data_IF_025943664961
#
_entry.id   IF_025943664961
#
_cell.length_a   1.000
_cell.length_b   1.000
_cell.length_c   1.000
_cell.angle_alpha   90.00
_cell.angle_beta   90.00
_cell.angle_gamma   90.00
#
_symmetry.space_group_name_H-M   'P 1'
#
loop_
_entity.id
_entity.type
_entity.pdbx_description
1 polymer ?
#
# COMPACT_ATOMS: atom_id res chain seq x y z
N UNK A 1 -3.87 -20.23 -7.20
CA UNK A 1 -5.15 -20.38 -6.55
C UNK A 1 -5.71 -19.25 -5.68
N UNK A 2 -5.34 -18.51 -5.21
CA UNK A 2 -5.46 -17.23 -4.27
C UNK A 2 -6.51 -16.24 -5.48
N UNK A 3 -6.17 -15.66 -6.35
CA UNK A 3 -6.80 -15.07 -7.76
C UNK A 3 -8.30 -15.55 -7.33
N UNK A 4 -8.52 -16.75 -8.09
CA UNK A 4 -9.66 -16.93 -8.45
C UNK A 4 -10.95 -16.95 -7.32
N UNK A 5 -10.56 -17.77 -5.86
CA UNK A 5 -11.15 -17.45 -4.83
C UNK A 5 -11.27 -16.15 -4.25
N UNK A 6 -10.47 -15.21 -4.73
CA UNK A 6 -11.37 -14.02 -3.92
C UNK A 6 -11.82 -12.96 -4.81
N UNK A 7 -11.60 -13.13 -5.95
CA UNK A 7 -12.47 -12.79 -7.08
C UNK A 7 -14.06 -13.32 -6.91
N UNK A 8 -14.06 -14.43 -6.90
CA UNK A 8 -15.33 -14.84 -6.54
C UNK A 8 -16.13 -14.68 -5.12
N UNK A 9 -15.62 -14.28 -4.32
CA UNK A 9 -15.96 -13.70 -3.09
C UNK A 9 -16.68 -12.07 -3.56
N UNK A 10 -15.56 -12.14 -3.22
CA UNK A 10 -15.77 -10.26 -3.53
C UNK A 10 -16.98 -10.25 -4.76
N UNK A 11 -16.96 -10.55 -5.50
CA UNK A 11 -18.40 -10.51 -6.71
C UNK A 11 -20.05 -11.26 -6.65
N UNK A 12 -19.78 -11.72 -5.11
CA UNK A 12 -21.12 -12.38 -4.82
C UNK A 12 -21.75 -11.46 -4.72
N UNK A 13 -23.30 -11.27 -5.26
CA UNK A 13 -23.76 -10.48 -4.57
C UNK A 13 -24.98 -11.04 -3.20
N UNK A 14 -24.69 -12.37 -3.16
CA UNK A 14 -25.04 -12.51 -1.82
C UNK A 14 -24.73 -12.68 -0.80
N UNK A 15 -23.56 -12.32 -0.50
CA UNK A 15 -22.31 -11.94 0.62
C UNK A 15 -22.67 -10.49 1.06
N UNK A 16 -22.58 -10.40 2.44
CA UNK A 16 -22.22 -8.76 2.72
C UNK A 16 -20.96 -8.22 2.67
N UNK A 17 -20.88 -6.58 2.51
CA UNK A 17 -20.02 -6.14 1.99
C UNK A 17 -18.71 -5.87 3.32
N UNK A 18 -18.92 -6.15 4.49
CA UNK A 18 -17.85 -6.82 5.66
C UNK A 18 -17.64 -7.96 5.39
N UNK A 19 -18.52 -9.00 5.20
CA UNK A 19 -17.90 -10.27 5.01
C UNK A 19 -16.94 -10.39 3.88
N UNK A 20 -16.95 -9.65 2.45
CA UNK A 20 -16.04 -9.54 1.44
C UNK A 20 -14.55 -9.40 2.03
N UNK A 21 -14.87 -8.36 2.59
CA UNK A 21 -13.94 -7.20 3.18
C UNK A 21 -13.05 -8.30 4.08
N UNK A 22 -13.69 -8.71 5.02
CA UNK A 22 -13.01 -9.48 6.03
C UNK A 22 -12.14 -10.74 5.35
N UNK A 23 -12.97 -11.27 4.40
CA UNK A 23 -12.35 -12.65 3.33
C UNK A 23 -11.33 -12.07 2.56
N UNK A 24 -11.29 -11.02 2.02
CA UNK A 24 -10.09 -10.36 1.17
C UNK A 24 -9.02 -9.73 2.29
N UNK A 25 -9.24 -9.21 3.11
CA UNK A 25 -8.37 -8.57 4.37
C UNK A 25 -7.70 -10.09 4.57
N UNK A 26 -8.20 -11.01 5.24
CA UNK A 26 -7.56 -12.34 5.43
C UNK A 26 -6.99 -13.18 4.44
N UNK A 27 -7.45 -12.97 3.41
CA UNK A 27 -6.68 -13.57 2.24
C UNK A 27 -5.24 -12.58 1.65
N UNK A 28 -5.48 -11.50 1.82
CA UNK A 28 -4.20 -11.05 1.57
C UNK A 28 -3.12 -11.24 2.35
N UNK A 29 -3.23 -10.66 3.67
CA UNK A 29 -2.67 -11.15 4.68
C UNK A 29 -1.71 -12.61 4.83
N UNK A 30 -2.88 -13.36 4.51
CA UNK A 30 -2.38 -14.68 5.01
C UNK A 30 -1.32 -15.21 3.48
N UNK A 31 -1.25 -14.63 2.25
CA UNK A 31 -0.29 -14.04 1.21
C UNK A 31 0.71 -13.56 1.68
N UNK A 32 0.28 -12.69 2.25
CA UNK A 32 1.90 -12.05 2.79
C UNK A 32 2.78 -12.52 3.84
N UNK A 33 1.79 -13.11 4.61
CA UNK A 33 2.55 -14.02 6.26
C UNK A 33 3.40 -15.24 5.47
N UNK A 34 2.65 -15.61 4.72
CA UNK A 34 3.20 -16.91 3.96
C UNK A 34 4.58 -16.33 3.29
N UNK A 35 4.28 -15.56 2.30
CA UNK A 35 5.42 -14.75 1.31
C UNK A 35 6.66 -14.35 2.38
N UNK A 36 6.49 -13.76 3.62
CA UNK A 36 7.35 -13.42 4.67
C UNK A 36 8.41 -14.32 5.13
N UNK A 37 7.62 -16.18 5.47
CA UNK A 37 8.37 -16.94 6.19
C UNK A 37 9.36 -17.87 5.42
N UNK A 38 9.05 -17.35 3.72
CA UNK A 38 9.56 -17.87 2.62
C UNK A 38 11.58 -17.33 2.39
N UNK A 39 11.16 -15.97 2.99
CA UNK A 39 12.27 -14.93 3.30
C UNK A 39 13.71 -15.54 3.47
N UNK A 40 14.38 -15.71 2.78
CA UNK A 40 16.20 -15.89 3.49
C UNK A 40 16.47 -14.97 4.09
N UNK A 41 16.44 -14.01 4.06
CA UNK A 41 16.84 -13.13 5.04
C UNK A 41 15.47 -12.34 6.05
N UNK A 42 15.77 -12.71 7.38
CA UNK A 42 14.09 -12.06 7.83
C UNK A 42 14.03 -10.82 8.56
N UNK A 43 15.51 -10.63 8.43
CA UNK A 43 15.50 -8.43 8.59
C UNK A 43 15.88 -7.91 7.43
N UNK A 44 15.68 -8.56 6.24
CA UNK A 44 16.17 -7.90 5.11
C UNK A 44 14.90 -6.93 5.15
N UNK A 45 15.59 -6.22 3.67
CA UNK A 45 14.31 -5.44 3.00
C UNK A 45 13.25 -5.63 2.73
N UNK A 46 12.97 -7.13 2.11
CA UNK A 46 11.76 -7.06 2.06
C UNK A 46 11.20 -7.93 3.04
N UNK A 47 11.80 -7.95 4.13
CA UNK A 47 10.98 -8.64 5.15
C UNK A 47 10.03 -7.15 5.71
N UNK A 48 10.86 -6.06 6.00
CA UNK A 48 10.16 -4.80 6.56
C UNK A 48 9.55 -4.19 5.61
N UNK A 49 9.71 -4.50 4.07
CA UNK A 49 8.37 -4.21 3.04
C UNK A 49 7.51 -5.34 3.06
N UNK A 50 7.30 -6.40 3.66
CA UNK A 50 6.27 -7.60 3.76
C UNK A 50 5.20 -6.99 5.10
N UNK A 51 6.28 -6.35 6.03
CA UNK A 51 5.36 -5.49 7.45
C UNK A 51 4.85 -4.54 6.96
N UNK A 52 5.32 -3.61 6.21
CA UNK A 52 4.19 -2.62 5.94
C UNK A 52 3.31 -2.49 4.73
N UNK A 53 3.66 -3.60 3.93
CA UNK A 53 2.74 -4.38 3.13
C UNK A 53 1.14 -4.51 3.74
N UNK A 54 1.58 -5.20 4.76
CA UNK A 54 0.26 -6.03 5.90
C UNK A 54 -0.20 -4.88 6.25
N UNK A 55 -0.15 -3.16 6.59
CA UNK A 55 -1.15 -2.69 7.03
C UNK A 55 -1.62 -1.78 5.67
N UNK A 56 -1.10 -1.88 4.57
CA UNK A 56 -1.67 -1.14 3.04
C UNK A 56 -2.10 -2.25 2.54
N UNK A 57 -1.77 -3.36 2.08
CA UNK A 57 -2.20 -4.29 0.84
C UNK A 57 -3.41 -4.34 1.17
N UNK A 58 -4.01 -4.48 2.45
CA UNK A 58 -5.88 -5.14 2.63
C UNK A 58 -6.44 -4.13 2.37
N UNK A 59 -6.48 -2.66 2.06
CA UNK A 59 -6.88 -1.91 2.15
C UNK A 59 -7.17 -1.28 0.69
N UNK A 60 -6.14 -1.53 0.34
CA UNK A 60 -5.71 -0.90 -1.62
C UNK A 60 -6.48 -2.53 -2.26
N UNK A 61 -6.38 -3.47 -1.82
CA UNK A 61 -7.12 -4.48 -2.05
C UNK A 61 -9.03 -4.56 -1.87
N UNK A 62 -9.44 -3.78 -1.03
CA UNK A 62 -10.59 -3.52 -0.95
C UNK A 62 -11.29 -2.44 -1.32
N UNK A 63 -10.46 -1.51 -1.39
CA UNK A 63 -10.80 -0.47 -2.16
C UNK A 63 -10.88 -0.41 -3.80
N UNK A 64 -9.67 -1.11 -4.33
CA UNK A 64 -9.65 -1.73 -5.35
C UNK A 64 -10.87 -2.36 -6.27
N UNK A 65 -11.13 -3.58 -5.48
CA UNK A 65 -11.91 -4.45 -5.88
C UNK A 65 -13.42 -4.77 -5.19
N UNK A 66 -13.98 -3.66 -4.29
CA UNK A 66 -14.91 -3.54 -3.23
C UNK A 66 -16.04 -2.70 -4.22
N UNK A 67 -16.90 -2.98 -3.87
CA UNK A 67 -17.76 -2.14 -4.23
C UNK A 67 -18.19 -0.09 -4.39
N UNK A 68 -16.89 0.23 -3.82
CA UNK A 68 -17.47 1.61 -3.02
C UNK A 68 -16.01 2.60 -4.09
N UNK A 69 -16.69 3.19 -5.49
CA UNK A 69 -16.38 4.15 -5.85
C UNK A 69 -15.19 5.22 -5.39
N UNK A 70 -15.88 5.78 -4.88
CA UNK A 70 -15.50 6.54 -4.16
C UNK A 70 -13.69 6.48 -3.20
N UNK A 71 -14.18 5.37 -2.35
CA UNK A 71 -13.07 4.82 -2.08
C UNK A 71 -12.11 4.00 -3.15
N UNK A 72 -12.04 3.63 -4.52
CA UNK A 72 -11.57 3.59 -5.07
C UNK A 72 -10.77 4.42 -5.74
N UNK A 73 -11.43 6.20 -5.77
CA UNK A 73 -10.61 6.90 -6.41
C UNK A 73 -9.43 7.39 -4.78
N UNK A 74 -9.73 7.28 -3.92
CA UNK A 74 -8.86 7.37 -2.81
C UNK A 74 -7.48 6.88 -2.95
N UNK A 75 -8.04 5.25 -2.92
CA UNK A 75 -6.78 4.50 -2.82
C UNK A 75 -6.26 4.65 -4.25
N UNK A 76 -6.19 5.29 -5.50
CA UNK A 76 -5.80 5.61 -6.50
C UNK A 76 -4.84 6.56 -6.41
N UNK A 77 -5.55 7.63 -5.82
CA UNK A 77 -4.33 8.54 -5.60
C UNK A 77 -3.56 8.54 -4.73
N UNK A 78 -4.22 7.67 -3.67
CA UNK A 78 -2.50 7.44 -2.52
C UNK A 78 -2.02 6.61 -2.87
N UNK A 79 -2.22 5.78 -4.05
CA UNK A 79 -1.04 4.86 -4.99
C UNK A 79 0.02 5.66 -5.87
N UNK A 80 -0.72 6.94 -6.39
CA UNK A 80 0.03 7.66 -7.24
C UNK A 80 1.24 8.17 -6.13
N UNK A 81 0.74 9.00 -5.30
CA UNK A 81 1.77 9.49 -4.27
C UNK A 81 2.41 8.78 -3.66
N UNK A 82 2.33 7.74 -3.31
CA UNK A 82 2.95 6.50 -2.45
C UNK A 82 4.17 6.25 -3.81
N UNK A 83 3.91 6.15 -5.58
CA UNK A 83 4.75 5.93 -6.16
C UNK A 83 5.65 7.09 -6.57
N UNK A 84 4.72 8.01 -6.49
CA UNK A 84 5.72 9.54 -6.40
C UNK A 84 6.86 9.49 -5.44
N UNK A 85 6.35 9.29 -4.27
CA UNK A 85 7.32 9.24 -3.06
C UNK A 85 8.70 8.38 -3.16
N UNK A 86 7.99 7.22 -3.68
CA UNK A 86 9.66 5.95 -3.58
C UNK A 86 10.24 6.67 -4.77
N UNK A 87 9.75 7.44 -5.95
CA UNK A 87 10.84 7.78 -7.24
C UNK A 87 11.59 8.91 -6.86
N UNK A 88 10.77 10.17 -5.51
CA UNK A 88 11.38 10.99 -5.56
C UNK A 88 13.00 10.38 -4.57
N UNK A 89 12.76 9.27 -3.64
CA UNK A 89 13.79 9.14 -2.82
C UNK A 89 14.98 8.25 -3.11
N UNK A 90 14.62 7.64 -4.26
CA UNK A 90 15.68 7.18 -5.51
C UNK A 90 15.96 8.13 -6.47
N UNK A 91 15.75 9.38 -6.55
CA UNK A 91 16.01 10.53 -7.46
C UNK A 91 17.54 10.65 -6.92
N UNK A 92 18.88 10.90 -7.51
CA UNK A 92 19.56 11.70 -7.78
C UNK A 92 19.70 13.50 -8.43
N UNK A 93 18.43 13.79 -8.57
CA UNK A 93 18.05 14.82 -9.14
C UNK A 93 17.37 15.45 -7.99
N UNK A 94 17.01 14.66 -7.38
CA UNK A 94 16.27 15.26 -6.11
C UNK A 94 16.29 15.34 -4.27
N UNK A 95 17.40 14.03 -4.07
CA UNK A 95 18.10 13.57 -2.82
C UNK A 95 19.42 14.01 -2.72
N UNK A 96 20.16 14.24 -1.92
CA UNK A 96 21.46 14.30 -1.72
C UNK A 96 21.98 13.11 -1.06
N UNK A 97 22.59 12.58 -1.93
CA UNK A 97 23.33 10.89 -1.31
C UNK A 97 24.62 11.27 -0.44
N UNK A 98 25.20 12.12 -0.07
CA UNK A 98 26.06 12.97 0.90
C UNK A 98 26.40 12.72 1.95
N UNK A 99 25.28 12.62 2.88
CA UNK A 99 24.95 12.00 4.18
C UNK A 99 24.36 11.87 4.45
N UNK A 100 23.92 10.97 5.47
CA UNK A 100 22.91 10.49 6.13
C UNK A 100 21.89 11.43 6.75
N UNK A 101 22.43 12.33 7.02
CA UNK A 101 21.29 14.23 7.90
C UNK A 101 20.96 14.33 6.42
N UNK A 102 21.43 15.11 5.46
CA UNK A 102 20.93 15.35 4.22
C UNK A 102 19.87 14.65 3.37
N UNK A 103 20.39 13.22 3.26
CA UNK A 103 19.03 12.06 2.82
C UNK A 103 18.16 12.25 3.72
N UNK A 104 18.07 11.75 4.91
CA UNK A 104 16.96 12.12 5.87
C UNK A 104 15.96 13.74 5.96
N UNK A 105 16.94 14.82 5.66
CA UNK A 105 15.86 15.88 5.45
C UNK A 105 15.11 15.90 4.28
N UNK A 106 15.69 15.32 3.21
CA UNK A 106 15.22 15.10 1.57
C UNK A 106 14.35 14.62 1.78
N UNK A 107 14.23 12.96 2.46
CA UNK A 107 12.95 11.85 2.77
C UNK A 107 12.26 12.49 3.13
N UNK A 108 12.57 13.63 4.41
CA UNK A 108 11.18 13.90 5.41
C UNK A 108 10.72 15.41 4.41
N UNK A 109 11.25 15.77 3.57
CA UNK A 109 10.56 16.67 3.05
C UNK A 109 9.49 16.28 2.13
N UNK A 110 10.23 15.33 1.18
CA UNK A 110 9.51 14.64 0.07
C UNK A 110 7.96 13.62 0.59
N UNK A 111 8.30 12.71 1.91
CA UNK A 111 6.82 12.64 2.63
C UNK A 111 6.17 13.91 3.35
N UNK A 112 6.18 15.11 3.81
CA UNK A 112 6.01 15.61 3.84
C UNK A 112 4.73 16.30 2.89
N UNK A 113 5.13 16.39 1.68
CA UNK A 113 4.70 17.23 0.66
C UNK A 113 3.51 15.79 0.03
N UNK A 114 4.02 14.56 0.44
CA UNK A 114 3.10 13.47 -0.51
C UNK A 114 1.35 13.94 1.18
N UNK A 115 2.15 13.50 2.13
CA UNK A 115 0.73 13.92 3.23
C UNK A 115 0.17 15.01 3.45
N UNK A 116 0.35 16.27 2.75
CA UNK A 116 0.31 17.37 2.15
C UNK A 116 -1.15 17.24 0.92
N UNK A 117 -0.29 16.96 -0.25
CA UNK A 117 -1.26 16.59 -1.41
C UNK A 117 -2.78 15.46 -1.09
N UNK A 118 -2.29 14.52 -0.48
CA UNK A 118 -3.27 13.21 0.23
C UNK A 118 -4.31 14.51 1.05
N UNK A 119 -4.16 15.17 2.15
CA UNK A 119 -4.57 16.03 3.15
C UNK A 119 -5.43 17.08 2.17
N UNK A 120 -5.14 17.50 1.32
CA UNK A 120 -5.99 18.74 0.36
C UNK A 120 -7.02 18.06 -0.40
N UNK A 121 -6.52 17.07 -0.75
CA UNK A 121 -7.81 16.57 -1.79
C UNK A 121 -8.79 15.59 -1.26
N UNK A 122 -8.75 15.00 0.22
CA UNK A 122 -9.66 14.90 0.97
C UNK A 122 -10.44 15.33 1.59
N UNK A 123 -10.01 16.92 2.07
CA UNK A 123 -10.40 18.12 2.67
C UNK A 123 -11.83 18.88 2.16
N UNK A 124 -11.80 18.59 0.80
CA UNK A 124 -13.40 19.02 0.09
C UNK A 124 -14.28 18.04 -0.19
#
# INVERSE_FOLDING_TARGET
MCKSYVIAVVQNRFLSNGFKETALTTAVWSVLKAKRRLLKYPNGFMAHFYQISEQISPLMAWGFFGPDDNLREVCHYFREETIGFLKDIFSFQKCRFTSVEELSDDILKHMRQRVDNIGVKFSN
#
